data_IF_682914306221
#
_entry.id   IF_682914306221
#
_cell.length_a   1.000
_cell.length_b   1.000
_cell.length_c   1.000
_cell.angle_alpha   90.00
_cell.angle_beta   90.00
_cell.angle_gamma   90.00
#
_symmetry.space_group_name_H-M   'P 1'
#
loop_
_entity.id
_entity.type
_entity.pdbx_description
1 polymer ?
#
# COMPACT_ATOMS: atom_id res chain seq x y z
N UNK A 1 -19.85 7.35 -68.19
CA UNK A 1 -19.12 7.74 -67.17
C UNK A 1 -19.32 7.39 -65.37
N UNK A 2 -18.24 6.51 -64.80
CA UNK A 2 -18.82 5.71 -63.58
C UNK A 2 -18.22 6.62 -62.33
N UNK A 3 -18.98 6.84 -61.42
CA UNK A 3 -18.32 6.86 -60.11
C UNK A 3 -19.81 6.74 -59.04
N UNK A 4 -19.97 5.34 -58.36
CA UNK A 4 -19.69 5.33 -57.42
C UNK A 4 -19.40 5.98 -55.98
N UNK A 5 -20.01 5.99 -55.22
CA UNK A 5 -20.26 4.72 -54.38
C UNK A 5 -20.37 5.55 -52.72
N UNK A 6 -21.14 6.02 -52.34
CA UNK A 6 -21.00 6.74 -50.81
C UNK A 6 -21.61 5.80 -50.13
N UNK A 7 -21.21 4.90 -49.10
CA UNK A 7 -20.95 4.19 -48.75
C UNK A 7 -20.54 4.71 -47.16
N UNK A 8 -21.46 5.54 -46.25
CA UNK A 8 -21.47 5.62 -44.92
C UNK A 8 -20.72 4.55 -43.81
N UNK A 9 -19.38 4.57 -43.90
CA UNK A 9 -18.85 3.58 -42.97
C UNK A 9 -19.16 4.38 -40.87
N UNK A 10 -20.13 3.63 -40.53
CA UNK A 10 -20.67 3.73 -39.18
C UNK A 10 -19.98 3.04 -38.36
N UNK A 11 -18.78 3.07 -37.88
CA UNK A 11 -18.06 2.42 -36.79
C UNK A 11 -18.54 2.33 -35.27
N UNK A 12 -19.61 1.36 -34.79
CA UNK A 12 -19.63 1.27 -33.79
C UNK A 12 -19.04 0.41 -32.88
N UNK A 13 -18.09 1.04 -31.93
CA UNK A 13 -17.48 0.20 -30.69
C UNK A 13 -18.50 -0.77 -30.19
N UNK A 14 -18.85 -2.04 -30.20
CA UNK A 14 -18.82 -2.58 -29.53
C UNK A 14 -17.85 -2.98 -28.28
N UNK A 15 -18.61 -2.32 -26.95
CA UNK A 15 -17.74 -2.56 -25.85
C UNK A 15 -18.20 -3.51 -25.15
N UNK A 16 -19.05 -4.48 -25.31
CA UNK A 16 -20.08 -5.56 -24.52
C UNK A 16 -19.43 -6.50 -24.89
N UNK A 17 -19.33 -7.31 -23.28
CA UNK A 17 -18.69 -8.65 -23.05
C UNK A 17 -17.35 -8.92 -23.10
N UNK A 18 -16.51 -8.65 -23.00
CA UNK A 18 -15.29 -9.16 -21.97
C UNK A 18 -14.98 -8.81 -20.81
N UNK A 19 -15.58 -9.17 -19.82
CA UNK A 19 -15.23 -9.56 -18.31
C UNK A 19 -16.44 -9.72 -17.40
N UNK A 20 -16.21 -11.04 -17.62
CA UNK A 20 -17.49 -11.33 -16.51
C UNK A 20 -17.11 -13.13 -16.26
N UNK A 21 -15.74 -13.68 -16.39
CA UNK A 21 -15.88 -14.60 -15.68
C UNK A 21 -14.56 -14.25 -14.67
N UNK A 22 -15.63 -13.95 -13.09
CA UNK A 22 -14.48 -13.46 -11.76
C UNK A 22 -15.17 -14.82 -11.57
N UNK A 23 -13.79 -15.96 -11.90
CA UNK A 23 -13.67 -17.29 -11.00
C UNK A 23 -14.37 -17.01 -9.79
N UNK A 24 -15.80 -17.73 -9.68
CA UNK A 24 -16.40 -17.91 -8.44
C UNK A 24 -15.64 -19.11 -7.33
N UNK A 25 -14.91 -18.25 -6.94
CA UNK A 25 -13.96 -19.29 -5.94
C UNK A 25 -14.71 -19.61 -4.55
N UNK A 26 -15.01 -21.20 -4.40
CA UNK A 26 -15.79 -21.72 -3.25
C UNK A 26 -15.62 -20.61 -1.93
N UNK A 27 -16.63 -20.43 -1.54
CA UNK A 27 -16.87 -19.65 -0.26
C UNK A 27 -16.00 -20.70 0.88
N UNK A 28 -15.22 -20.06 1.39
CA UNK A 28 -14.44 -20.27 2.92
C UNK A 28 -15.58 -20.80 3.70
N UNK A 29 -15.40 -22.50 4.27
CA UNK A 29 -16.27 -22.87 5.06
C UNK A 29 -15.89 -21.63 6.58
N UNK A 30 -17.53 -22.20 7.07
CA UNK A 30 -16.83 -20.70 8.29
C UNK A 30 -16.40 -21.18 9.53
N UNK A 31 -15.95 -22.36 10.01
CA UNK A 31 -14.78 -22.45 10.14
C UNK A 31 -13.07 -22.36 10.45
N UNK A 32 -13.09 -22.02 8.55
CA UNK A 32 -12.17 -21.66 8.12
C UNK A 32 -11.99 -19.92 7.98
N UNK A 33 -13.12 -19.85 8.24
CA UNK A 33 -13.37 -17.60 8.16
C UNK A 33 -12.91 -17.32 9.52
N UNK A 34 -13.43 -18.14 10.90
CA UNK A 34 -13.23 -17.77 11.70
C UNK A 34 -11.89 -17.89 12.20
N UNK A 35 -10.96 -18.96 11.93
CA UNK A 35 -9.71 -18.93 11.96
C UNK A 35 -9.32 -17.83 11.13
N UNK A 36 -9.13 -17.54 10.15
CA UNK A 36 -8.49 -16.64 9.47
C UNK A 36 -8.41 -15.28 10.17
N UNK A 37 -9.58 -14.91 10.53
CA UNK A 37 -10.41 -13.84 11.10
C UNK A 37 -9.35 -13.94 12.52
N UNK A 38 -9.60 -15.14 13.26
CA UNK A 38 -8.36 -14.66 14.48
C UNK A 38 -6.80 -14.35 14.33
N UNK A 39 -6.77 -15.29 13.44
CA UNK A 39 -5.09 -14.89 12.99
C UNK A 39 -4.86 -13.69 12.67
N UNK A 40 -5.67 -13.28 11.54
CA UNK A 40 -5.72 -11.59 11.64
C UNK A 40 -5.53 -10.49 12.50
N UNK A 41 -6.53 -11.25 13.22
CA UNK A 41 -6.49 -9.76 14.78
C UNK A 41 -5.36 -10.22 15.86
N UNK A 42 -4.98 -11.42 15.82
CA UNK A 42 -3.47 -11.97 16.58
C UNK A 42 -2.55 -11.08 15.68
N UNK A 43 -2.12 -10.91 14.53
CA UNK A 43 -1.37 -10.49 13.93
C UNK A 43 -1.70 -8.92 13.95
N UNK A 44 -2.40 -8.58 13.87
CA UNK A 44 -2.70 -7.51 14.23
C UNK A 44 -2.42 -6.58 15.03
N UNK A 45 -2.88 -7.16 16.41
CA UNK A 45 -2.42 -6.58 17.85
C UNK A 45 -1.09 -6.88 18.08
N UNK A 46 -0.51 -8.03 17.85
CA UNK A 46 1.35 -8.46 17.43
C UNK A 46 1.69 -6.95 16.55
N UNK A 47 1.33 -6.48 15.55
CA UNK A 47 1.93 -5.27 14.85
C UNK A 47 1.99 -4.15 15.78
N UNK A 48 0.55 -3.63 16.45
CA UNK A 48 0.49 -2.85 16.87
C UNK A 48 1.50 -2.49 18.00
N UNK A 49 1.43 -3.54 19.26
CA UNK A 49 2.28 -3.87 19.76
C UNK A 49 3.80 -3.78 19.74
N UNK A 50 4.79 -3.94 18.52
CA UNK A 50 5.72 -3.82 18.01
C UNK A 50 6.03 -2.27 17.90
N UNK A 51 4.69 -2.02 17.29
CA UNK A 51 4.74 -0.43 16.96
C UNK A 51 4.68 0.31 17.94
N UNK A 52 4.28 0.38 19.08
CA UNK A 52 4.11 1.20 20.16
C UNK A 52 5.70 0.67 20.84
N UNK A 53 6.04 0.18 21.40
CA UNK A 53 7.59 -0.28 21.93
C UNK A 53 8.82 0.08 21.18
N UNK A 54 8.87 0.25 19.45
CA UNK A 54 9.51 0.30 18.67
C UNK A 54 9.64 2.02 18.08
N UNK A 55 8.57 2.37 18.11
CA UNK A 55 7.70 3.62 17.65
C UNK A 55 9.05 4.53 16.98
N UNK A 56 9.56 5.21 18.59
CA UNK A 56 10.86 5.64 18.84
C UNK A 56 12.18 5.25 18.22
N UNK A 57 12.39 4.25 18.30
CA UNK A 57 13.65 3.61 17.36
C UNK A 57 13.48 3.67 15.96
N UNK A 58 12.74 3.43 15.27
CA UNK A 58 12.24 3.44 14.29
C UNK A 58 12.20 4.77 13.58
N UNK A 59 11.52 6.00 14.51
CA UNK A 59 11.54 7.30 13.78
C UNK A 59 12.85 8.11 14.00
N UNK A 60 14.06 7.28 15.16
CA UNK A 60 15.07 7.55 15.07
C UNK A 60 15.75 7.35 13.99
N UNK A 61 15.91 5.97 13.49
CA UNK A 61 16.61 4.99 12.29
C UNK A 61 16.14 6.07 11.11
N UNK A 62 14.31 6.79 10.74
CA UNK A 62 14.18 7.16 9.43
C UNK A 62 14.53 8.64 9.54
N UNK A 63 14.91 9.41 11.07
CA UNK A 63 15.65 10.80 10.80
C UNK A 63 17.26 10.65 10.96
N UNK A 64 17.36 9.73 11.06
CA UNK A 64 19.01 9.40 10.38
C UNK A 64 19.02 9.11 9.07
N UNK A 65 18.23 8.59 8.74
CA UNK A 65 18.08 8.23 7.19
C UNK A 65 17.78 9.74 6.16
N UNK A 66 17.09 10.62 6.77
CA UNK A 66 16.33 11.50 6.03
C UNK A 66 17.82 12.74 6.46
N UNK A 67 18.36 12.55 7.19
CA UNK A 67 19.44 13.51 8.23
C UNK A 67 20.72 13.52 6.42
N UNK A 68 21.16 12.24 6.29
CA UNK A 68 21.78 11.70 5.66
C UNK A 68 21.44 12.51 3.68
N UNK A 69 20.21 12.18 3.42
CA UNK A 69 19.80 12.72 2.16
C UNK A 69 19.63 14.40 2.21
N UNK A 70 19.50 15.18 3.47
CA UNK A 70 19.38 16.09 3.53
C UNK A 70 20.66 16.87 3.34
N UNK A 71 21.84 16.26 3.79
CA UNK A 71 22.89 16.69 3.92
C UNK A 71 23.65 17.04 2.22
N UNK A 72 22.76 16.61 1.56
CA UNK A 72 22.95 16.69 0.56
C UNK A 72 22.15 17.84 -0.76
N UNK A 73 21.47 17.88 -0.15
CA UNK A 73 20.33 18.71 -0.52
C UNK A 73 20.86 20.41 -0.23
N UNK A 74 21.43 21.20 -1.58
CA UNK A 74 21.45 22.90 -1.46
C UNK A 74 19.99 23.41 -1.26
N UNK A 75 19.85 23.77 0.40
CA UNK A 75 18.72 24.50 0.62
C UNK A 75 19.00 25.78 0.30
N UNK A 76 17.90 26.42 -0.95
CA UNK A 76 17.50 28.21 -0.91
C UNK A 76 17.38 28.75 0.30
N UNK A 77 17.77 29.55 0.91
CA UNK A 77 17.06 29.98 2.24
C UNK A 77 16.99 31.23 2.30
N UNK A 78 15.74 31.67 2.50
CA UNK A 78 15.00 33.24 2.35
C UNK A 78 16.21 33.82 3.19
N UNK A 79 16.87 35.29 3.44
CA UNK A 79 17.21 35.77 4.59
C UNK A 79 15.95 36.00 5.59
N UNK A 80 16.41 35.99 6.66
CA UNK A 80 15.73 35.55 8.30
C UNK A 80 14.70 34.73 8.53
N UNK A 81 14.74 33.66 7.76
CA UNK A 81 13.36 32.74 7.64
C UNK A 81 14.25 31.25 9.12
N UNK A 82 13.49 31.05 10.55
CA UNK A 82 13.99 30.50 10.89
C UNK A 82 13.17 29.60 11.05
N UNK A 83 14.31 28.29 10.48
CA UNK A 83 13.46 27.12 10.10
C UNK A 83 14.34 26.31 11.17
N UNK A 84 13.12 25.49 12.04
CA UNK A 84 13.64 24.46 12.85
C UNK A 84 13.70 22.99 12.25
N UNK A 85 14.72 23.43 11.35
CA UNK A 85 14.64 21.44 10.21
C UNK A 85 15.17 20.94 11.07
N UNK A 86 15.51 20.68 12.41
CA UNK A 86 15.58 19.24 13.32
C UNK A 86 14.03 19.12 13.49
N UNK A 87 12.80 19.91 14.10
CA UNK A 87 12.06 19.59 14.47
C UNK A 87 10.77 19.20 12.80
N UNK A 88 11.27 19.73 11.87
CA UNK A 88 10.67 19.31 10.75
C UNK A 88 11.09 17.97 10.24
N UNK A 89 12.41 17.25 10.01
CA UNK A 89 12.76 16.12 9.52
C UNK A 89 12.49 15.02 10.78
N UNK A 90 12.10 15.31 11.92
CA UNK A 90 11.66 15.12 13.23
C UNK A 90 10.03 13.77 12.75
N UNK A 91 9.59 15.53 12.64
CA UNK A 91 7.97 15.27 11.99
C UNK A 91 7.85 14.02 10.76
N UNK A 92 8.52 14.52 9.61
CA UNK A 92 8.94 13.82 8.90
C UNK A 92 9.03 12.01 9.13
N UNK A 93 9.98 12.17 9.68
CA UNK A 93 10.04 10.66 10.23
C UNK A 93 9.32 9.89 11.19
N UNK A 94 8.65 10.69 11.63
CA UNK A 94 7.66 10.14 12.60
C UNK A 94 6.33 9.89 11.42
N UNK A 95 5.86 10.55 10.21
CA UNK A 95 4.81 10.26 9.37
C UNK A 95 5.33 9.34 8.69
N UNK A 96 6.17 8.64 8.25
CA UNK A 96 7.31 8.01 7.27
C UNK A 96 6.90 6.55 8.36
N UNK A 97 7.25 6.34 9.84
CA UNK A 97 6.91 5.25 10.28
C UNK A 97 5.63 5.09 10.78
N UNK A 98 4.45 6.20 11.20
CA UNK A 98 3.07 5.72 10.59
C UNK A 98 2.78 5.05 9.81
N UNK A 99 2.56 5.90 8.35
CA UNK A 99 2.19 5.27 7.27
C UNK A 99 3.11 3.93 6.90
N UNK A 100 4.38 3.69 7.15
CA UNK A 100 4.77 2.19 7.59
C UNK A 100 3.86 1.19 8.09
N UNK A 101 3.64 1.51 9.33
CA UNK A 101 3.05 1.07 9.76
C UNK A 101 1.32 0.78 9.54
N UNK A 102 0.83 1.79 9.06
CA UNK A 102 -0.68 1.68 8.26
C UNK A 102 -0.44 0.69 7.11
N UNK A 103 0.05 0.94 6.39
CA UNK A 103 0.45 -0.20 5.04
C UNK A 103 0.40 -1.36 5.46
N UNK A 104 1.31 -1.96 6.67
CA UNK A 104 1.73 -3.04 7.43
C UNK A 104 0.16 -3.57 7.36
N UNK A 105 -0.88 -2.97 8.36
CA UNK A 105 -2.26 -3.28 8.96
C UNK A 105 -2.63 -3.66 7.92
N UNK A 106 -2.55 -2.55 6.45
CA UNK A 106 -3.40 -2.71 5.65
C UNK A 106 -3.66 -3.98 4.81
N UNK A 107 -1.62 -4.68 4.64
CA UNK A 107 -1.37 -5.81 3.97
C UNK A 107 -2.44 -6.99 5.05
N UNK A 108 -1.93 -6.72 6.11
CA UNK A 108 -2.15 -8.05 7.06
C UNK A 108 -3.87 -8.48 6.51
N UNK A 109 -4.93 -7.40 6.35
CA UNK A 109 -6.10 -7.05 6.85
C UNK A 109 -6.49 -7.47 5.05
N UNK A 110 -5.60 -7.15 4.08
CA UNK A 110 -5.60 -7.61 2.17
C UNK A 110 -5.34 -8.94 2.49
N UNK A 111 -4.17 -9.50 3.01
CA UNK A 111 -3.97 -11.09 2.91
C UNK A 111 -5.23 -11.49 4.04
N UNK A 112 -6.05 -11.45 5.03
CA UNK A 112 -7.17 -12.05 5.37
C UNK A 112 -8.42 -12.00 4.23
N UNK A 113 -8.73 -10.86 3.54
CA UNK A 113 -9.84 -10.77 2.52
C UNK A 113 -9.37 -11.68 1.48
N UNK A 114 -8.16 -11.86 0.75
CA UNK A 114 -7.72 -13.02 -0.23
C UNK A 114 -8.21 -14.06 0.71
N UNK A 115 -7.41 -14.57 1.86
CA UNK A 115 -7.94 -15.83 2.34
C UNK A 115 -9.30 -16.52 2.68
N UNK A 116 -10.20 -15.47 3.02
CA UNK A 116 -11.75 -15.23 2.58
C UNK A 116 -12.31 -15.21 1.69
N UNK A 117 -11.85 -14.84 0.41
CA UNK A 117 -12.24 -15.37 -0.96
C UNK A 117 -11.85 -16.19 -1.28
N UNK A 118 -10.66 -17.46 -0.87
CA UNK A 118 -10.28 -18.74 -1.07
C UNK A 118 -9.15 -18.49 -2.25
N UNK A 119 -8.71 -17.49 -2.50
CA UNK A 119 -7.61 -17.21 -3.26
C UNK A 119 -6.20 -17.52 -2.26
N UNK A 120 -5.41 -18.23 -2.75
CA UNK A 120 -4.19 -19.25 -2.09
C UNK A 120 -2.92 -17.45 -2.62
N UNK A 121 -2.32 -17.09 -1.06
CA UNK A 121 -2.00 -16.18 -0.59
C UNK A 121 0.13 -16.82 -1.58
N UNK A 122 0.01 -16.15 -2.83
CA UNK A 122 1.64 -16.12 -3.53
C UNK A 122 2.62 -15.55 -2.24
N UNK A 123 3.35 -16.16 -1.66
CA UNK A 123 4.31 -15.67 -0.81
C UNK A 123 5.17 -15.52 -1.60
N UNK A 124 5.01 -14.40 -2.57
CA UNK A 124 6.27 -13.58 -2.49
C UNK A 124 6.91 -12.79 -1.26
N UNK A 125 7.98 -13.48 -1.30
CA UNK A 125 9.28 -13.39 -0.14
C UNK A 125 9.93 -12.25 -0.72
N UNK A 126 9.29 -10.97 -1.39
CA UNK A 126 10.13 -9.68 -1.79
C UNK A 126 9.76 -8.22 -0.70
N UNK A 127 8.77 -8.49 -0.68
CA UNK A 127 8.50 -7.66 0.05
C UNK A 127 8.19 -6.99 1.95
N UNK A 128 8.48 -8.31 2.32
CA UNK A 128 8.75 -7.54 3.62
C UNK A 128 9.92 -7.50 3.99
N UNK A 129 10.51 -6.17 3.63
CA UNK A 129 11.66 -5.18 3.60
C UNK A 129 12.56 -5.72 4.74
N UNK A 130 14.10 -6.00 4.44
CA UNK A 130 14.87 -6.34 5.59
C UNK A 130 15.58 -4.71 6.26
#
# INVERSE_FOLDING_TARGET
>A
MSAEGSASRTISPSFASASAERSSAPAVSPERAAEITSWADRTTARAEFEFRENREQWTNRQYGELLARDGERMSLRPPGATDDRKAHLMRAAEHMVRRNHAARIAGINNAAHKLLAGEILESKKGDLGR
#
